data_IF_120565650257
#
_entry.id   IF_120565650257
#
_cell.length_a   1.000
_cell.length_b   1.000
_cell.length_c   1.000
_cell.angle_alpha   90.00
_cell.angle_beta   90.00
_cell.angle_gamma   90.00
#
_symmetry.space_group_name_H-M   'P 1'
#
loop_
_entity.id
_entity.type
_entity.pdbx_description
1 polymer ?
#
# COMPACT_ATOMS: atom_id res chain seq x y z
N UNK A 1 -11.81 0.11 8.07
CA UNK A 1 -11.77 -0.05 9.04
C UNK A 1 -10.51 0.05 9.48
N UNK A 2 -10.36 0.22 11.39
CA UNK A 2 -8.83 -0.10 11.34
C UNK A 2 -8.22 -1.40 12.17
N UNK A 3 -7.10 -1.68 11.55
CA UNK A 3 -6.48 -2.69 11.89
C UNK A 3 -5.81 -2.47 12.82
N UNK A 4 -4.78 -2.91 14.27
CA UNK A 4 -3.87 -3.08 14.55
C UNK A 4 -2.81 -4.38 14.56
N UNK A 5 -1.61 -4.14 14.67
CA UNK A 5 -0.40 -5.21 13.62
C UNK A 5 -1.26 -6.09 14.09
N UNK A 6 -1.28 -7.04 15.01
CA UNK A 6 -1.91 -8.19 15.15
C UNK A 6 -3.13 -9.00 14.47
N UNK A 7 -3.83 -7.94 14.77
CA UNK A 7 -5.49 -7.76 13.74
C UNK A 7 -4.53 -8.17 11.87
N UNK A 8 -3.54 -7.49 11.36
CA UNK A 8 -2.92 -7.10 10.45
C UNK A 8 -2.28 -8.27 9.90
N UNK A 9 -1.76 -9.10 10.97
CA UNK A 9 -1.12 -10.07 10.73
C UNK A 9 -1.64 -11.44 9.80
N UNK A 10 -0.42 -11.58 8.82
CA UNK A 10 -1.08 -13.03 8.04
C UNK A 10 -2.05 -12.63 7.14
N UNK A 11 -2.49 -11.24 6.97
CA UNK A 11 -3.65 -10.88 6.01
C UNK A 11 -3.30 -10.12 4.48
N UNK A 12 -3.51 -10.97 3.33
CA UNK A 12 -2.92 -10.06 2.50
C UNK A 12 -3.48 -8.86 1.99
N UNK A 13 -2.49 -8.17 1.83
CA UNK A 13 -3.30 -6.61 1.35
C UNK A 13 -2.54 -5.87 0.34
N UNK A 14 -3.68 -5.39 -0.38
CA UNK A 14 -3.15 -4.68 -1.74
C UNK A 14 -3.07 -3.34 -1.55
N UNK A 15 -2.08 -3.09 -2.37
CA UNK A 15 -1.41 -1.18 -2.38
C UNK A 15 -2.18 -0.72 -3.10
N UNK A 16 -2.38 0.46 -2.54
CA UNK A 16 -3.29 1.69 -2.48
C UNK A 16 -3.82 2.11 -4.41
N UNK A 17 -2.40 1.45 -5.17
CA UNK A 17 -2.67 1.82 -6.08
C UNK A 17 -2.47 1.22 -7.51
N UNK A 18 -3.32 -0.34 -7.15
CA UNK A 18 -3.50 -1.33 -7.28
C UNK A 18 -5.01 -1.01 -8.30
N UNK A 19 -4.42 -1.60 -9.60
CA UNK A 19 -5.64 -1.34 -10.92
C UNK A 19 -7.19 -1.72 -10.29
N UNK A 20 -7.97 -1.05 -10.77
CA UNK A 20 -9.44 -1.69 -10.15
C UNK A 20 -9.79 -1.23 -11.13
N UNK A 21 -11.19 -2.09 -12.24
CA UNK A 21 -11.92 -1.48 -12.88
C UNK A 21 -13.26 -0.91 -12.26
N UNK A 22 -14.52 -0.65 -13.46
CA UNK A 22 -15.61 0.34 -13.14
C UNK A 22 -16.40 -0.02 -11.54
N UNK A 23 -16.40 -1.34 -11.76
CA UNK A 23 -17.15 -1.64 -10.41
C UNK A 23 -16.13 -2.56 -8.98
N UNK A 24 -14.84 -1.54 -9.14
CA UNK A 24 -14.34 -1.48 -7.95
C UNK A 24 -13.75 -3.32 -7.90
N UNK A 25 -13.46 -4.07 -8.73
CA UNK A 25 -12.45 -5.00 -8.75
C UNK A 25 -11.16 -4.86 -9.44
N UNK A 26 -10.65 -5.80 -8.60
CA UNK A 26 -9.19 -5.77 -9.03
C UNK A 26 -8.89 -6.50 -10.48
N UNK A 27 -8.22 -5.68 -11.32
CA UNK A 27 -7.77 -5.92 -13.03
C UNK A 27 -6.70 -6.92 -12.67
N UNK A 28 -6.88 -8.15 -13.12
CA UNK A 28 -5.35 -8.64 -13.10
C UNK A 28 -4.87 -9.74 -11.91
N UNK A 29 -3.54 -9.59 -12.15
CA UNK A 29 -3.00 -9.84 -10.62
C UNK A 29 -2.54 -8.87 -10.53
N UNK A 30 -2.60 -9.02 -8.73
CA UNK A 30 -2.59 -7.94 -7.57
C UNK A 30 -0.85 -7.98 -7.11
N UNK A 31 -0.27 -6.89 -7.08
CA UNK A 31 0.99 -6.94 -6.26
C UNK A 31 0.38 -6.75 -4.84
N UNK A 32 0.87 -7.45 -3.81
CA UNK A 32 0.83 -7.73 -2.51
C UNK A 32 1.55 -7.32 -1.24
N UNK A 33 1.46 -7.16 -0.37
CA UNK A 33 2.42 -7.14 0.98
C UNK A 33 1.64 -8.19 1.64
N UNK A 34 2.50 -9.50 2.19
CA UNK A 34 2.01 -10.56 3.22
C UNK A 34 3.05 -11.21 3.90
N UNK A 35 2.97 -11.15 5.05
CA UNK A 35 4.34 -11.15 6.18
C UNK A 35 5.35 -10.86 5.88
N UNK A 36 5.98 -9.30 5.67
CA UNK A 36 6.76 -9.09 5.25
C UNK A 36 7.76 -8.82 3.61
N UNK A 37 6.83 -9.94 3.03
CA UNK A 37 7.28 -10.23 1.48
C UNK A 37 6.39 -9.21 0.43
N UNK A 38 6.62 -9.21 -0.66
CA UNK A 38 5.74 -8.23 -1.71
C UNK A 38 5.31 -9.38 -2.79
N UNK A 39 4.31 -9.71 -3.09
CA UNK A 39 3.84 -11.14 -3.92
C UNK A 39 2.85 -10.13 -5.48
N UNK A 40 2.64 -11.19 -6.07
CA UNK A 40 1.71 -11.48 -7.51
C UNK A 40 0.46 -12.48 -6.56
N UNK A 41 -0.71 -11.99 -6.79
CA UNK A 41 -1.88 -13.05 -6.17
C UNK A 41 -2.95 -12.62 -6.91
N UNK A 42 -3.88 -13.59 -7.05
CA UNK A 42 -5.10 -13.19 -7.38
C UNK A 42 -6.20 -12.87 -6.75
N UNK A 43 -6.63 -11.89 -7.78
CA UNK A 43 -7.35 -11.12 -6.63
C UNK A 43 -8.33 -11.99 -5.44
N UNK A 44 -8.94 -12.85 -6.08
CA UNK A 44 -9.38 -13.35 -4.46
C UNK A 44 -8.92 -13.83 -3.32
N UNK A 45 -7.48 -13.74 -3.74
CA UNK A 45 -6.05 -14.01 -2.50
C UNK A 45 -6.44 -12.19 -1.33
N UNK A 46 -6.64 -11.55 -1.81
CA UNK A 46 -6.52 -10.43 -0.96
C UNK A 46 -7.62 -10.09 -0.21
N UNK A 47 -7.16 -9.83 0.84
CA UNK A 47 -8.32 -9.95 2.14
C UNK A 47 -8.59 -8.44 2.38
N UNK A 48 -7.16 -7.17 2.17
CA UNK A 48 -7.42 -5.68 2.56
C UNK A 48 -6.71 -5.42 1.50
N UNK A 49 -6.80 -3.67 1.19
CA UNK A 49 -6.19 -2.79 0.63
C UNK A 49 -5.88 -1.60 0.92
N UNK A 50 -4.98 -1.01 1.26
CA UNK A 50 -4.45 0.29 1.88
C UNK A 50 -4.93 1.46 1.35
N UNK A 51 -5.96 2.45 2.57
CA UNK A 51 -6.47 3.51 2.07
C UNK A 51 -5.90 4.50 1.30
N UNK A 52 -4.55 4.68 1.05
CA UNK A 52 -3.83 5.44 0.80
C UNK A 52 -2.11 5.73 0.48
N UNK A 53 -1.78 5.89 -0.67
CA UNK A 53 0.15 6.01 -1.06
C UNK A 53 0.74 6.79 0.18
N UNK A 54 0.00 7.74 0.66
CA UNK A 54 0.04 8.16 1.72
C UNK A 54 0.35 8.39 3.67
N UNK A 55 -0.59 6.74 3.22
CA UNK A 55 -0.97 6.40 4.82
C UNK A 55 0.71 6.25 5.58
N UNK A 56 1.75 5.53 4.86
CA UNK A 56 3.22 5.16 5.14
C UNK A 56 4.05 6.63 6.06
N UNK A 57 3.68 7.54 4.73
CA UNK A 57 4.33 8.96 5.34
C UNK A 57 3.70 10.13 6.41
N UNK A 58 4.43 10.70 7.28
CA UNK A 58 4.07 11.58 8.39
C UNK A 58 3.66 12.90 6.97
N UNK A 59 3.07 13.43 8.40
CA UNK A 59 2.46 14.63 7.33
C UNK A 59 3.35 15.89 7.16
N UNK A 60 4.49 15.95 7.24
CA UNK A 60 5.36 16.72 6.75
C UNK A 60 5.92 16.16 5.68
N UNK A 61 6.71 14.86 6.39
CA UNK A 61 7.30 13.92 4.16
C UNK A 61 5.71 14.32 3.51
N UNK A 62 4.34 14.30 4.27
CA UNK A 62 3.50 14.06 2.66
C UNK A 62 3.22 15.03 2.11
N UNK A 63 3.64 16.88 2.27
CA UNK A 63 3.85 17.41 2.10
C UNK A 63 4.92 18.08 1.02
N UNK A 64 6.11 17.05 1.04
CA UNK A 64 6.88 16.91 -0.45
C UNK A 64 6.54 17.01 -2.00
N UNK A 65 6.30 17.67 -2.55
CA UNK A 65 6.64 17.16 -4.15
C UNK A 65 7.03 16.37 -4.48
N UNK A 66 6.36 15.28 -5.20
CA UNK A 66 7.93 14.56 -6.33
C UNK A 66 8.51 13.64 -5.62
N UNK A 67 7.77 13.11 -3.68
CA UNK A 67 8.30 12.55 -2.95
C UNK A 67 9.34 11.10 -3.33
N UNK A 68 8.25 10.35 -4.41
CA UNK A 68 8.77 9.09 -5.02
C UNK A 68 9.59 9.27 -5.79
N UNK A 69 10.02 10.67 -6.50
CA UNK A 69 11.22 11.02 -6.76
C UNK A 69 12.79 11.23 -6.22
N UNK A 70 12.58 11.61 -5.06
CA UNK A 70 13.59 12.22 -4.05
C UNK A 70 13.92 10.93 -3.24
N UNK A 71 15.80 10.83 -2.96
CA UNK A 71 16.38 10.26 -1.80
C UNK A 71 15.84 10.20 -0.61
N UNK A 72 15.64 8.80 0.12
CA UNK A 72 15.26 8.04 1.39
C UNK A 72 15.84 9.45 2.46
N UNK A 73 17.15 9.40 1.79
CA UNK A 73 18.12 10.37 3.48
C UNK A 73 17.49 12.03 2.92
N UNK A 74 17.24 12.51 1.98
CA UNK A 74 17.12 14.20 1.59
C UNK A 74 15.70 14.02 2.09
N UNK A 75 14.87 13.24 2.17
CA UNK A 75 13.57 13.17 2.47
C UNK A 75 13.45 13.29 4.08
N UNK A 76 14.40 12.42 4.67
CA UNK A 76 14.59 12.61 6.48
C UNK A 76 15.51 14.03 6.74
N UNK A 77 16.23 14.51 6.31
CA UNK A 77 17.03 15.48 6.56
C UNK A 77 16.09 16.80 6.29
N UNK A 78 14.78 16.69 5.80
CA UNK A 78 14.15 18.14 5.04
C UNK A 78 12.95 18.33 6.49
#
# INVERSE_FOLDING_TARGET
EYFTADQEEGKVIAQANSELDEKNHFVGKVTVRARGNFLEVDPKQVDLMDVSPKQLVSIAAGLIPFLEHDDANRALMG
#
